data_IF_864521547113
#
_entry.id   IF_864521547113
#
_cell.length_a   1.000
_cell.length_b   1.000
_cell.length_c   1.000
_cell.angle_alpha   90.00
_cell.angle_beta   90.00
_cell.angle_gamma   90.00
#
_symmetry.space_group_name_H-M   'P 1'
#
loop_
_entity.id
_entity.type
_entity.pdbx_description
1 polymer ?
#
# COMPACT_ATOMS: atom_id res chain seq x y z
N UNK A 1 54.39 31.38 -19.95
CA UNK A 1 53.79 32.04 -19.81
C UNK A 1 52.68 31.49 -20.49
N UNK A 2 51.99 30.24 -19.67
CA UNK A 2 50.93 29.34 -19.24
C UNK A 2 50.47 29.02 -18.47
N UNK A 3 50.31 29.93 -16.95
CA UNK A 3 49.60 29.38 -15.99
C UNK A 3 48.66 30.53 -15.35
N UNK A 4 48.23 31.61 -16.05
CA UNK A 4 46.88 31.81 -16.25
C UNK A 4 45.99 31.60 -16.59
N UNK A 5 45.55 30.78 -17.43
CA UNK A 5 44.45 30.10 -17.90
C UNK A 5 43.43 28.95 -17.59
N UNK A 6 44.85 28.01 -17.01
CA UNK A 6 44.23 27.11 -16.05
C UNK A 6 43.47 27.57 -14.66
N UNK A 7 43.74 28.54 -14.05
CA UNK A 7 43.14 29.35 -12.61
C UNK A 7 41.60 29.40 -13.10
N UNK A 8 41.26 30.40 -14.42
CA UNK A 8 40.04 30.59 -14.95
C UNK A 8 38.97 29.74 -15.58
N UNK A 9 39.57 28.55 -15.50
CA UNK A 9 39.03 27.59 -16.04
C UNK A 9 38.96 26.72 -15.03
N UNK A 10 39.46 26.34 -14.00
CA UNK A 10 39.35 25.66 -12.56
C UNK A 10 37.77 26.50 -11.82
N UNK A 11 37.64 27.84 -12.11
CA UNK A 11 36.80 28.41 -11.12
C UNK A 11 35.61 28.63 -12.06
N UNK A 12 35.56 28.30 -13.53
CA UNK A 12 34.77 28.37 -14.03
C UNK A 12 33.83 27.00 -14.03
N UNK A 13 34.56 25.79 -13.84
CA UNK A 13 34.15 24.37 -13.64
C UNK A 13 33.88 24.06 -11.70
N UNK A 14 34.28 24.71 -11.06
CA UNK A 14 33.74 24.67 -9.67
C UNK A 14 32.49 25.37 -9.19
N UNK A 15 32.35 26.34 -10.06
CA UNK A 15 30.74 27.07 -10.39
C UNK A 15 29.81 26.31 -11.04
N UNK A 16 30.31 26.27 -11.80
CA UNK A 16 29.20 25.43 -13.14
C UNK A 16 29.28 24.39 -12.64
N UNK A 17 29.57 22.89 -11.98
CA UNK A 17 29.57 22.05 -11.45
C UNK A 17 27.90 22.21 -10.31
N UNK A 18 28.51 23.05 -9.14
CA UNK A 18 27.20 23.13 -8.19
C UNK A 18 26.08 24.04 -8.47
N UNK A 19 25.84 24.55 -9.79
CA UNK A 19 24.77 25.46 -10.03
C UNK A 19 24.50 24.01 -11.26
N UNK A 20 25.08 23.55 -11.59
CA UNK A 20 24.37 22.02 -12.08
C UNK A 20 23.60 21.00 -11.82
N UNK A 21 24.45 20.74 -10.07
CA UNK A 21 23.70 19.88 -9.26
C UNK A 21 22.27 20.56 -8.54
N UNK A 22 22.47 21.80 -8.50
CA UNK A 22 21.76 22.60 -7.81
C UNK A 22 20.07 22.98 -8.87
N UNK A 23 20.66 22.75 -10.50
CA UNK A 23 19.31 22.53 -11.49
C UNK A 23 19.17 21.25 -11.68
N UNK A 24 19.84 20.45 -11.52
CA UNK A 24 19.49 18.76 -11.70
C UNK A 24 18.26 18.68 -10.50
N UNK A 25 18.78 18.79 -8.90
CA UNK A 25 18.01 18.40 -7.45
C UNK A 25 16.70 19.55 -7.81
N UNK A 26 16.80 20.97 -8.41
CA UNK A 26 15.31 21.12 -8.81
C UNK A 26 14.61 20.52 -9.79
N UNK A 27 14.89 20.15 -10.68
CA UNK A 27 14.26 19.37 -11.73
C UNK A 27 13.70 17.77 -11.24
N UNK A 28 14.49 17.41 -10.86
CA UNK A 28 14.34 16.21 -9.87
C UNK A 28 13.54 16.43 -8.46
N UNK A 29 13.24 17.64 -8.32
CA UNK A 29 12.76 17.64 -6.50
C UNK A 29 10.99 16.93 -6.96
N UNK A 30 10.43 16.73 -7.62
CA UNK A 30 9.44 15.88 -8.07
C UNK A 30 9.30 14.41 -8.07
N UNK A 31 10.79 13.91 -8.35
CA UNK A 31 10.98 12.93 -8.70
C UNK A 31 11.94 12.49 -7.33
N UNK A 32 11.97 13.05 -6.35
CA UNK A 32 13.08 12.58 -5.43
C UNK A 32 11.88 12.65 -4.82
N UNK A 33 11.77 11.44 -3.76
CA UNK A 33 11.07 11.43 -2.47
C UNK A 33 11.36 12.57 -1.46
N UNK A 34 10.56 13.14 -0.75
CA UNK A 34 10.44 14.02 0.18
C UNK A 34 11.60 13.97 0.81
N UNK A 35 12.42 15.17 1.41
CA UNK A 35 13.37 15.58 1.59
C UNK A 35 13.75 15.24 3.08
N UNK A 36 12.43 14.70 3.67
CA UNK A 36 12.85 13.38 5.17
C UNK A 36 13.21 12.69 4.91
N UNK A 37 13.38 12.16 3.47
CA UNK A 37 13.54 10.76 3.16
C UNK A 37 15.30 10.49 2.93
N UNK A 38 15.82 11.80 2.18
CA UNK A 38 17.48 11.94 1.86
C UNK A 38 17.96 12.67 3.26
N UNK A 39 16.75 12.81 4.18
CA UNK A 39 17.68 13.37 5.20
C UNK A 39 17.83 12.19 6.15
N UNK A 40 17.13 10.81 6.10
CA UNK A 40 16.94 10.07 6.58
C UNK A 40 18.21 9.07 6.21
N UNK A 41 18.64 8.88 5.16
CA UNK A 41 19.66 8.34 4.32
C UNK A 41 21.10 9.08 5.08
N UNK A 42 21.24 10.43 5.27
CA UNK A 42 22.44 11.08 5.40
C UNK A 42 22.51 11.01 7.08
N UNK A 43 21.33 11.40 7.81
CA UNK A 43 21.83 10.98 9.34
C UNK A 43 20.90 9.83 9.40
N UNK A 44 21.35 9.10 10.06
CA UNK A 44 20.19 7.98 10.55
C UNK A 44 20.37 8.54 12.08
N UNK A 45 18.48 9.14 12.72
CA UNK A 45 18.39 9.44 13.59
C UNK A 45 18.44 7.78 14.33
N UNK A 46 18.67 7.74 15.77
CA UNK A 46 17.78 6.67 16.04
C UNK A 46 16.72 6.57 16.17
N UNK A 47 16.08 5.43 15.08
CA UNK A 47 14.83 5.81 14.86
C UNK A 47 14.39 4.63 16.13
N UNK A 48 13.66 5.00 17.14
CA UNK A 48 12.39 4.55 17.70
C UNK A 48 12.52 3.38 16.98
N UNK A 49 12.42 1.79 16.73
CA UNK A 49 11.81 0.70 16.13
C UNK A 49 10.65 0.71 16.52
N UNK A 50 9.43 1.78 16.05
CA UNK A 50 8.54 1.68 15.82
C UNK A 50 8.06 0.29 14.95
N UNK A 51 7.61 -0.53 15.66
CA UNK A 51 7.56 -2.45 14.72
C UNK A 51 7.15 -2.13 13.76
N UNK A 52 7.43 -2.62 12.64
CA UNK A 52 7.58 -2.18 11.39
C UNK A 52 5.75 -2.50 10.74
N UNK A 53 4.93 -3.50 11.80
CA UNK A 53 3.73 -3.89 11.70
C UNK A 53 3.07 -3.45 13.00
N UNK A 54 2.04 -2.39 13.14
CA UNK A 54 1.86 -1.69 14.22
C UNK A 54 0.26 -1.51 14.00
N UNK A 55 -0.52 -1.64 14.97
CA UNK A 55 -2.14 -1.26 14.84
C UNK A 55 -2.15 0.12 14.70
N UNK A 56 -1.42 1.14 15.20
CA UNK A 56 -1.83 2.57 14.84
C UNK A 56 -0.94 2.89 13.46
N UNK A 57 -0.06 2.37 12.85
CA UNK A 57 0.12 2.38 11.89
C UNK A 57 -0.44 1.87 10.72
N UNK A 58 -1.74 0.91 10.69
CA UNK A 58 -2.72 0.26 10.34
C UNK A 58 -3.26 1.21 10.13
N UNK A 59 -3.93 1.55 11.29
CA UNK A 59 -5.48 2.29 11.57
C UNK A 59 -5.24 3.64 11.06
N UNK A 60 -4.09 4.50 11.01
CA UNK A 60 -3.82 5.61 10.52
C UNK A 60 -3.54 5.61 8.85
N UNK A 61 -3.58 4.05 8.49
CA UNK A 61 -3.05 4.01 7.07
C UNK A 61 -4.55 3.89 6.29
N UNK A 62 -5.12 3.08 6.85
CA UNK A 62 -6.99 2.94 6.69
C UNK A 62 -7.51 4.39 6.55
N UNK A 63 -7.84 4.89 7.88
CA UNK A 63 -7.91 6.32 8.08
C UNK A 63 -7.74 7.19 6.53
N UNK A 64 -6.14 7.09 6.18
CA UNK A 64 -6.17 8.03 4.96
C UNK A 64 -5.98 7.17 4.08
N UNK A 65 -6.72 6.21 3.41
CA UNK A 65 -6.65 5.30 2.33
C UNK A 65 -7.29 6.56 0.83
N UNK A 66 -8.89 6.88 1.74
CA UNK A 66 -8.99 7.59 0.69
C UNK A 66 -8.91 8.78 -0.10
N UNK A 67 -8.16 9.86 0.91
CA UNK A 67 -7.05 10.74 0.85
C UNK A 67 -5.93 10.46 -0.83
N UNK A 68 -5.43 9.55 0.26
CA UNK A 68 -4.24 9.23 -0.64
C UNK A 68 -4.28 8.82 -2.13
N UNK A 69 -5.31 7.50 -2.24
CA UNK A 69 -5.68 7.29 -3.11
C UNK A 69 -6.07 8.28 -4.30
N UNK A 70 -7.28 9.01 -3.98
CA UNK A 70 -7.58 10.29 -4.66
C UNK A 70 -6.14 11.31 -4.94
N UNK A 71 -5.47 11.37 -4.11
CA UNK A 71 -4.40 12.01 -4.68
C UNK A 71 -3.54 11.55 -5.85
N UNK A 72 -3.47 9.96 -5.85
CA UNK A 72 -3.14 8.98 -7.06
C UNK A 72 -3.73 9.22 -8.09
N UNK A 73 -4.63 9.24 -7.82
CA UNK A 73 -5.81 9.81 -9.26
C UNK A 73 -5.93 10.87 -10.08
N UNK A 74 -5.41 12.56 -8.59
CA UNK A 74 -5.78 13.44 -9.21
C UNK A 74 -4.36 13.51 -10.13
N UNK A 75 -3.03 13.20 -9.71
CA UNK A 75 -1.68 13.10 -10.49
C UNK A 75 -1.78 12.24 -11.53
N UNK A 76 -2.98 11.38 -11.98
CA UNK A 76 -2.90 10.72 -13.09
C UNK A 76 -3.52 11.66 -14.13
N UNK A 77 -4.96 12.53 -13.84
CA UNK A 77 -5.56 13.46 -14.31
C UNK A 77 -4.50 14.48 -14.76
N UNK A 78 -3.60 15.01 -13.67
CA UNK A 78 -2.86 16.13 -14.44
C UNK A 78 -1.85 15.78 -15.47
N UNK A 79 -1.02 13.75 -15.20
CA UNK A 79 0.00 13.90 -16.11
C UNK A 79 -1.18 13.81 -17.82
N UNK A 80 -2.35 13.11 -17.58
CA UNK A 80 -2.93 13.06 -18.78
C UNK A 80 -2.92 14.27 -19.07
N UNK A 81 -3.54 15.82 -18.70
CA UNK A 81 -3.61 16.57 -18.94
C UNK A 81 -2.87 17.38 -19.22
N UNK A 82 -1.71 16.98 -19.07
CA UNK A 82 -0.12 17.01 -20.19
C UNK A 82 0.20 16.63 -21.24
N UNK A 83 -0.64 15.60 -21.60
CA UNK A 83 -0.50 14.92 -23.12
C UNK A 83 -0.85 15.69 -24.34
N UNK A 84 0.12 15.67 -25.23
CA UNK A 84 -0.38 15.86 -27.06
C UNK A 84 -0.90 15.51 -27.45
N UNK A 85 -1.91 16.21 -28.10
CA UNK A 85 -3.33 15.75 -29.04
C UNK A 85 -3.26 14.47 -29.61
N UNK A 86 -2.34 13.54 -29.85
CA UNK A 86 -1.93 12.28 -30.80
C UNK A 86 -2.40 11.38 -29.68
N UNK A 87 -1.97 11.43 -28.61
CA UNK A 87 -2.27 10.69 -27.17
C UNK A 87 -3.33 10.63 -26.56
N UNK A 88 -3.66 11.99 -26.84
CA UNK A 88 -5.12 11.94 -26.30
C UNK A 88 -6.34 11.76 -26.81
N UNK A 89 -6.15 11.90 -28.08
CA UNK A 89 -7.16 10.69 -29.06
C UNK A 89 -6.91 9.58 -28.55
N UNK A 90 -5.71 8.75 -28.98
CA UNK A 90 -5.21 7.55 -28.34
C UNK A 90 -6.29 6.74 -27.27
N UNK A 91 -5.80 7.92 -26.06
CA UNK A 91 -6.42 7.57 -24.70
C UNK A 91 -7.90 7.69 -24.69
N UNK A 92 -8.85 8.93 -25.43
CA UNK A 92 -10.00 8.79 -25.31
C UNK A 92 -10.66 7.98 -26.27
N UNK A 93 -10.09 6.99 -27.20
CA UNK A 93 -10.19 6.18 -28.05
C UNK A 93 -10.26 4.55 -26.88
N UNK A 94 -9.92 4.75 -26.28
CA UNK A 94 -9.48 3.61 -25.16
C UNK A 94 -10.29 3.84 -23.54
N UNK A 95 -11.41 4.88 -23.45
CA UNK A 95 -12.24 5.11 -22.49
C UNK A 95 -11.46 5.51 -21.49
N UNK A 96 -10.38 6.30 -21.59
CA UNK A 96 -9.10 6.04 -20.04
C UNK A 96 -9.74 7.57 -19.08
N UNK A 97 -10.36 8.67 -19.64
CA UNK A 97 -11.15 9.35 -18.92
C UNK A 97 -12.22 8.60 -17.79
N UNK A 98 -13.22 7.80 -18.78
CA UNK A 98 -13.89 6.96 -18.09
C UNK A 98 -13.53 6.52 -17.33
N UNK A 99 -12.94 5.62 -17.40
CA UNK A 99 -11.61 4.88 -16.54
C UNK A 99 -11.06 5.34 -15.22
N UNK A 100 -10.80 6.93 -15.57
CA UNK A 100 -10.06 7.65 -14.19
C UNK A 100 -11.35 8.13 -13.01
N UNK A 101 -12.59 8.34 -13.92
CA UNK A 101 -13.96 8.86 -13.33
C UNK A 101 -14.22 7.86 -12.67
N UNK A 102 -14.60 6.12 -12.99
CA UNK A 102 -15.08 5.36 -12.73
C UNK A 102 -14.02 4.76 -11.36
N UNK A 103 -12.86 4.61 -11.68
CA UNK A 103 -11.55 5.12 -10.42
C UNK A 103 -12.31 6.01 -9.20
N UNK A 104 -11.99 7.27 -9.13
CA UNK A 104 -12.52 8.17 -8.39
C UNK A 104 -13.71 7.63 -7.70
N UNK A 105 -14.77 7.37 -8.48
CA UNK A 105 -15.91 6.77 -7.44
C UNK A 105 -16.03 5.56 -6.67
N UNK A 106 -14.79 4.76 -7.12
CA UNK A 106 -14.74 3.30 -6.50
C UNK A 106 -13.80 3.27 -5.57
N UNK A 107 -13.12 5.07 -5.70
CA UNK A 107 -12.06 4.74 -4.43
C UNK A 107 -12.73 5.73 -3.44
N UNK A 108 -13.44 6.28 -3.76
CA UNK A 108 -14.55 6.98 -2.71
C UNK A 108 -15.26 5.82 -1.92
N UNK A 109 -16.08 4.81 -2.60
CA UNK A 109 -16.72 3.71 -1.74
C UNK A 109 -15.76 2.79 -1.14
N UNK A 110 -14.38 2.40 -1.67
CA UNK A 110 -13.36 2.00 -0.36
C UNK A 110 -13.36 2.24 0.35
N UNK A 111 -13.05 3.62 0.82
CA UNK A 111 -12.81 4.74 1.17
C UNK A 111 -13.64 4.44 2.58
N UNK A 112 -14.71 4.56 2.38
CA UNK A 112 -15.80 3.90 3.39
C UNK A 112 -15.62 2.63 3.89
N UNK A 113 -15.43 1.76 3.59
CA UNK A 113 -15.21 0.47 3.79
C UNK A 113 -13.63 0.73 4.78
N UNK A 114 -12.86 1.71 3.98
CA UNK A 114 -11.48 1.65 5.03
C UNK A 114 -12.05 2.26 6.31
N UNK A 115 -12.96 3.30 6.41
CA UNK A 115 -12.94 3.96 7.32
C UNK A 115 -13.79 3.49 8.32
N UNK A 116 -14.88 2.68 8.02
CA UNK A 116 -15.50 2.00 8.55
C UNK A 116 -14.37 1.13 9.42
N UNK A 117 -14.02 0.15 9.13
CA UNK A 117 -13.07 -0.95 9.69
C UNK A 117 -12.04 0.02 10.75
N UNK A 118 -11.63 0.87 10.33
CA UNK A 118 -10.74 1.79 11.32
C UNK A 118 -11.26 2.57 12.27
N UNK A 119 -12.50 3.08 12.39
CA UNK A 119 -13.76 3.28 13.52
C UNK A 119 -13.98 2.19 14.43
N UNK A 120 -13.94 0.69 13.57
CA UNK A 120 -14.36 -0.43 14.69
C UNK A 120 -12.51 -0.58 15.25
N UNK A 121 -11.62 -0.19 14.83
CA UNK A 121 -10.32 -0.72 15.24
C UNK A 121 -10.25 0.33 16.83
N UNK A 122 -10.49 1.88 16.17
CA UNK A 122 -10.53 2.51 17.58
C UNK A 122 -11.68 2.32 18.43
N UNK A 123 -13.20 1.94 18.44
CA UNK A 123 -13.48 1.34 19.04
C UNK A 123 -13.26 -0.02 20.08
N UNK A 124 -12.65 -0.91 19.35
CA UNK A 124 -11.92 -2.09 20.09
C UNK A 124 -10.85 -1.85 20.75
N UNK A 125 -10.05 -0.42 20.73
CA UNK A 125 -8.37 -0.03 20.94
C UNK A 125 -8.57 0.99 20.79
N UNK A 126 -9.12 1.80 22.19
CA UNK A 126 -8.80 3.32 22.42
C UNK A 126 -7.45 4.06 22.34
N UNK A 127 -6.49 3.25 22.53
CA UNK A 127 -5.62 3.64 22.30
C UNK A 127 -4.49 3.77 21.10
N UNK A 128 -5.44 3.45 20.47
CA UNK A 128 -4.77 3.64 18.92
C UNK A 128 -4.96 5.42 18.48
N UNK A 129 -5.90 6.00 19.03
CA UNK A 129 -5.50 7.26 18.96
C UNK A 129 -4.94 8.07 19.88
N UNK A 130 -3.81 7.47 20.20
CA UNK A 130 -3.45 8.16 21.73
C UNK A 130 -1.95 8.92 20.78
N UNK A 131 -1.67 7.61 19.96
CA UNK A 131 0.10 8.09 19.33
C UNK A 131 0.04 9.08 18.59
N UNK A 132 1.16 9.94 17.92
CA UNK A 132 1.22 10.98 17.41
C UNK A 132 0.77 10.65 15.49
N UNK A 133 -0.12 11.23 14.92
CA UNK A 133 -0.25 11.30 13.55
C UNK A 133 0.91 10.82 12.43
N UNK A 134 0.15 9.64 12.80
CA UNK A 134 1.35 8.95 11.72
C UNK A 134 0.79 9.33 9.98
N UNK A 135 1.75 9.10 8.95
CA UNK A 135 1.11 9.81 7.78
C UNK A 135 1.88 8.62 7.06
N UNK A 136 0.42 8.16 6.43
CA UNK A 136 0.81 6.93 5.62
C UNK A 136 1.53 6.71 4.63
N UNK A 137 2.56 6.04 4.18
CA UNK A 137 3.25 5.82 2.93
C UNK A 137 2.74 5.46 1.51
N UNK A 138 3.41 5.04 0.67
CA UNK A 138 2.73 4.18 -0.77
C UNK A 138 3.22 3.35 -0.15
N UNK A 139 4.21 2.71 0.16
CA UNK A 139 3.69 1.54 0.64
C UNK A 139 2.50 0.94 1.85
N UNK A 140 2.20 1.83 2.52
CA UNK A 140 1.01 1.54 3.08
C UNK A 140 -0.23 1.39 2.80
N UNK A 141 -0.29 2.41 2.09
CA UNK A 141 -1.28 2.59 0.68
C UNK A 141 -1.73 1.03 0.22
N UNK A 142 -0.56 0.50 -0.29
CA UNK A 142 -0.28 -0.86 -0.92
C UNK A 142 -0.92 -2.01 -0.31
N UNK A 143 -0.72 -1.69 1.01
CA UNK A 143 -1.10 -2.85 2.01
C UNK A 143 -2.61 -2.73 2.30
N UNK A 144 -3.04 -1.68 2.47
CA UNK A 144 -4.62 -1.65 2.88
C UNK A 144 -5.93 -1.74 1.39
N UNK A 145 -5.08 -1.59 0.41
CA UNK A 145 -5.38 -2.60 -0.75
C UNK A 145 -5.74 -3.64 -1.14
N UNK A 146 -4.05 -4.25 -0.52
CA UNK A 146 -3.77 -5.88 -0.63
C UNK A 146 -4.97 -6.46 0.57
N UNK A 147 -5.24 -5.73 1.61
CA UNK A 147 -6.06 -6.30 2.60
C UNK A 147 -7.78 -6.22 1.85
N UNK A 148 -8.06 -5.27 1.27
CA UNK A 148 -9.33 -5.20 0.36
C UNK A 148 -9.31 -6.40 -0.45
N UNK A 149 -8.46 -6.39 -0.91
CA UNK A 149 -8.43 -7.83 -2.44
C UNK A 149 -8.57 -9.43 -1.21
N UNK A 150 -7.97 -8.94 -0.17
CA UNK A 150 -8.26 -10.19 0.48
C UNK A 150 -9.50 -10.26 1.07
N UNK A 151 -9.90 -9.44 1.00
CA UNK A 151 -11.56 -9.79 2.04
C UNK A 151 -12.47 -9.92 0.65
N UNK A 152 -12.19 -9.74 -0.56
CA UNK A 152 -12.71 -10.13 -1.93
C UNK A 152 -13.08 -11.86 -1.99
N UNK A 153 -11.14 -12.36 -1.78
CA UNK A 153 -11.07 -13.81 -1.83
C UNK A 153 -11.52 -14.23 -0.95
N UNK A 154 -12.07 -13.89 0.48
CA UNK A 154 -11.88 -14.66 1.51
C UNK A 154 -13.47 -14.59 1.97
N UNK A 155 -14.05 -13.49 1.51
CA UNK A 155 -15.65 -13.09 2.07
C UNK A 155 -16.09 -12.70 0.98
N UNK A 156 -16.17 -12.91 -0.05
CA UNK A 156 -16.97 -12.64 -1.06
C UNK A 156 -17.58 -14.05 -1.85
N UNK A 157 -18.50 -13.67 -2.90
CA UNK A 157 -18.89 -15.14 -3.68
C UNK A 157 -18.16 -14.80 -4.91
N UNK A 158 -17.57 -13.77 -5.47
CA UNK A 158 -16.22 -13.47 -6.20
C UNK A 158 -15.45 -14.23 -6.21
N UNK A 159 -14.86 -14.78 -4.74
CA UNK A 159 -13.71 -15.85 -4.27
C UNK A 159 -14.03 -16.82 -4.24
N UNK A 160 -15.54 -17.41 -4.45
CA UNK A 160 -15.83 -18.28 -4.05
C UNK A 160 -14.97 -19.64 -5.09
N UNK A 161 -14.57 -19.24 -6.49
CA UNK A 161 -14.35 -20.68 -7.08
C UNK A 161 -12.88 -20.49 -6.49
N UNK A 162 -11.92 -19.65 -6.35
CA UNK A 162 -10.41 -19.45 -5.99
C UNK A 162 -10.22 -20.53 -4.28
N UNK A 163 -11.58 -19.95 -3.75
CA UNK A 163 -11.52 -20.99 -2.17
C UNK A 163 -11.79 -21.91 -2.51
N UNK A 164 -12.73 -22.55 -3.52
CA UNK A 164 -12.56 -23.53 -3.48
C UNK A 164 -11.71 -24.54 -4.03
N UNK A 165 -11.00 -24.23 -5.01
CA UNK A 165 -10.05 -24.30 -5.81
C UNK A 165 -8.24 -25.24 -4.96
N UNK A 166 -8.39 -23.70 -3.97
CA UNK A 166 -6.89 -23.66 -2.91
C UNK A 166 -7.17 -24.75 -1.82
N UNK A 167 -8.50 -24.57 -1.15
CA UNK A 167 -9.34 -24.70 0.30
C UNK A 167 -9.70 -26.34 0.36
N UNK A 168 -10.47 -26.79 -0.58
CA UNK A 168 -10.89 -28.57 -1.05
C UNK A 168 -9.81 -29.20 -0.84
N UNK A 169 -8.82 -29.28 -1.40
CA UNK A 169 -7.75 -30.21 -0.91
C UNK A 169 -7.06 -30.59 0.14
N UNK A 170 -7.43 -29.72 0.95
CA UNK A 170 -6.62 -29.12 2.30
C UNK A 170 -7.99 -29.70 3.42
N UNK A 171 -9.42 -29.09 3.19
CA UNK A 171 -9.89 -29.91 3.53
C UNK A 171 -10.78 -31.25 3.51
N UNK A 172 -10.49 -31.34 2.47
CA UNK A 172 -10.09 -33.04 2.06
C UNK A 172 -9.56 -34.16 3.07
N UNK A 173 -8.44 -33.78 2.88
CA UNK A 173 -7.47 -34.23 3.95
C UNK A 173 -7.60 -34.42 5.33
N UNK A 174 -8.25 -33.14 5.96
CA UNK A 174 -8.52 -33.04 7.38
C UNK A 174 -10.13 -33.91 7.22
N UNK A 175 -10.83 -34.21 6.51
CA UNK A 175 -11.88 -34.80 6.42
C UNK A 175 -11.76 -36.48 6.50
N UNK A 176 -10.26 -36.96 6.32
CA UNK A 176 -9.91 -38.07 5.87
C UNK A 176 -9.58 -38.59 7.20
N UNK A 177 -9.32 -38.01 8.26
CA UNK A 177 -9.18 -38.25 10.10
C UNK A 177 -10.12 -38.57 10.48
N UNK A 178 -9.96 -39.30 11.61
CA UNK A 178 -11.55 -40.10 12.09
C UNK A 178 -12.54 -39.02 13.13
N UNK A 179 -13.38 -38.95 13.24
CA UNK A 179 -13.92 -37.74 13.71
C UNK A 179 -13.61 -37.75 15.30
N UNK A 180 -13.40 -38.56 15.92
CA UNK A 180 -13.65 -38.57 17.42
C UNK A 180 -12.29 -38.09 17.66
N UNK A 181 -11.08 -38.63 16.73
CA UNK A 181 -9.55 -38.19 16.71
C UNK A 181 -9.56 -36.81 16.62
N UNK A 182 -10.43 -36.56 15.54
CA UNK A 182 -10.15 -34.93 14.95
C UNK A 182 -10.59 -33.95 16.06
N UNK A 183 -11.77 -34.20 16.44
CA UNK A 183 -12.00 -33.29 18.08
C UNK A 183 -10.68 -33.07 18.75
N UNK A 184 -10.18 -34.51 19.44
CA UNK A 184 -8.83 -34.47 19.94
C UNK A 184 -7.34 -33.49 19.25
N UNK A 185 -7.81 -33.19 18.32
CA UNK A 185 -6.37 -32.87 17.57
C UNK A 185 -6.35 -31.34 17.24
N UNK A 186 -5.62 -30.75 17.28
CA UNK A 186 -5.47 -28.86 17.08
C UNK A 186 -4.68 -28.65 15.90
N UNK A 187 -5.34 -27.98 15.21
CA UNK A 187 -5.15 -27.13 13.76
C UNK A 187 -4.38 -25.90 13.59
N UNK A 188 -2.90 -25.72 13.58
CA UNK A 188 -2.66 -24.37 13.39
C UNK A 188 -2.67 -23.89 11.61
N UNK A 189 -2.99 -22.94 11.41
CA UNK A 189 -3.18 -21.99 9.73
C UNK A 189 -1.91 -20.97 10.25
N UNK A 190 -0.80 -21.20 9.40
CA UNK A 190 0.36 -20.07 9.50
C UNK A 190 -0.39 -19.09 8.36
N UNK A 191 -0.29 -17.70 8.80
CA UNK A 191 -0.30 -17.07 8.00
C UNK A 191 -2.01 -16.98 6.84
N UNK A 192 -2.78 -16.85 8.29
CA UNK A 192 -4.34 -17.07 7.87
C UNK A 192 -5.02 -16.24 7.02
N UNK A 193 -4.56 -14.93 6.99
CA UNK A 193 -5.34 -13.60 6.25
C UNK A 193 -6.15 -13.18 6.81
N UNK A 194 -7.25 -13.21 6.34
CA UNK A 194 -8.67 -12.72 7.13
C UNK A 194 -9.60 -14.03 7.82
N UNK A 195 -8.45 -15.26 7.77
CA UNK A 195 -9.26 -16.45 8.41
C UNK A 195 -10.19 -17.11 7.96
N UNK A 196 -10.08 -16.83 6.95
CA UNK A 196 -11.23 -17.96 6.13
C UNK A 196 -11.27 -19.51 6.15
N UNK A 197 -10.15 -19.68 5.65
CA UNK A 197 -9.55 -21.31 5.76
C UNK A 197 -9.82 -21.82 7.08
N UNK A 198 -8.95 -21.16 8.12
CA UNK A 198 -9.43 -21.42 9.63
C UNK A 198 -10.65 -21.42 9.73
N UNK A 199 -11.61 -20.32 9.59
CA UNK A 199 -13.28 -20.67 9.71
C UNK A 199 -13.86 -21.95 9.09
N UNK A 200 -13.45 -22.32 7.79
CA UNK A 200 -13.57 -23.51 7.30
C UNK A 200 -13.38 -24.92 7.60
N UNK A 201 -11.82 -25.15 8.40
CA UNK A 201 -12.13 -25.97 9.17
C UNK A 201 -12.63 -26.22 10.05
N UNK A 202 -12.74 -25.15 11.43
CA UNK A 202 -13.36 -25.22 12.38
C UNK A 202 -15.07 -25.46 12.11
N UNK A 203 -15.45 -25.42 10.65
CA UNK A 203 -17.01 -25.97 10.81
C UNK A 203 -16.51 -27.25 10.17
N UNK A 204 -15.66 -28.22 10.31
CA UNK A 204 -15.30 -29.36 10.27
C UNK A 204 -15.19 -30.41 11.65
N UNK A 205 -15.58 -29.71 12.64
CA UNK A 205 -15.30 -30.21 14.23
C UNK A 205 -14.07 -30.03 15.12
N UNK A 206 -12.94 -29.71 14.26
CA UNK A 206 -11.37 -29.28 14.16
C UNK A 206 -11.45 -28.26 15.45
N UNK A 207 -10.64 -28.25 16.41
CA UNK A 207 -10.16 -27.14 17.23
C UNK A 207 -8.97 -26.18 16.64
N UNK A 208 -9.52 -24.72 16.54
CA UNK A 208 -7.56 -24.22 16.31
C UNK A 208 -7.22 -23.87 17.38
N UNK A 209 -5.54 -23.49 17.21
CA UNK A 209 -4.99 -23.07 17.88
C UNK A 209 -4.59 -21.53 17.31
#
# INVERSE_FOLDING_TARGET
>A
MTTVTTTTFDTLLACLFPLAICIAAYRLRDSLGSFSDLRALVFPTKSSSQPYFSLERAYHSYRQYERLSKSEVSRMRASYSKLGRAHKRMANTLGYTKKLDRLWDITALNGTIADEIAEIAEREYPSVTDTPKYHATSADLARVREALKHFIRDWSDDGAKERHTIFSPILDCLKTVDPELRASQKVLVPGCGLGRLSWEISQLGDHLI
#
